data_IF_457422866031
#
_entry.id   IF_457422866031
#
_cell.length_a   1.000
_cell.length_b   1.000
_cell.length_c   1.000
_cell.angle_alpha   90.00
_cell.angle_beta   90.00
_cell.angle_gamma   90.00
#
_symmetry.space_group_name_H-M   'P 1'
#
loop_
_entity.id
_entity.type
_entity.pdbx_description
1 polymer ?
#
# COMPACT_ATOMS: atom_id res chain seq x y z
N UNK A 1 33.47 -10.21 -1.35
CA UNK A 1 32.35 -9.31 -0.19
C UNK A 1 30.85 -9.74 -0.99
N UNK A 2 30.69 -10.49 0.33
CA UNK A 2 29.25 -11.48 -0.53
C UNK A 2 28.13 -11.17 -0.12
N UNK A 3 27.81 -11.72 -1.74
CA UNK A 3 26.32 -11.26 -2.06
C UNK A 3 25.27 -11.52 -1.60
N UNK A 4 25.17 -12.03 0.13
CA UNK A 4 24.03 -11.98 0.56
C UNK A 4 23.69 -11.04 1.54
N UNK A 5 23.80 -9.45 1.05
CA UNK A 5 23.43 -8.61 1.33
C UNK A 5 22.74 -7.65 0.37
N UNK A 6 22.67 -8.33 -0.52
CA UNK A 6 21.61 -7.58 -2.07
C UNK A 6 20.58 -8.25 -2.67
N UNK A 7 19.38 -7.60 -1.90
CA UNK A 7 18.22 -8.22 -3.06
C UNK A 7 17.75 -7.77 -4.55
N UNK A 8 17.23 -8.78 -5.45
CA UNK A 8 17.16 -8.25 -6.59
C UNK A 8 15.71 -7.34 -6.63
N UNK A 9 15.92 -6.01 -7.41
CA UNK A 9 14.84 -5.74 -7.22
C UNK A 9 13.42 -6.30 -8.10
N UNK A 10 13.78 -6.92 -9.18
CA UNK A 10 13.38 -7.37 -10.01
C UNK A 10 13.15 -6.86 -11.32
N UNK A 11 13.83 -6.15 -11.62
CA UNK A 11 13.70 -5.07 -12.91
C UNK A 11 15.26 -5.52 -13.79
N UNK A 12 15.10 -6.05 -15.04
CA UNK A 12 16.37 -6.60 -16.25
C UNK A 12 16.17 -5.34 -17.18
N UNK A 13 17.59 -4.78 -17.74
CA UNK A 13 16.76 -4.03 -18.67
C UNK A 13 16.78 -2.49 -18.27
N UNK A 14 16.78 -2.07 -17.06
CA UNK A 14 16.11 -0.71 -16.61
C UNK A 14 17.50 0.55 -16.99
N UNK A 15 17.62 1.28 -17.41
CA UNK A 15 18.42 2.43 -16.97
C UNK A 15 19.22 2.64 -15.61
N UNK A 16 20.35 3.11 -15.41
CA UNK A 16 21.05 2.81 -14.16
C UNK A 16 20.14 4.07 -13.26
N UNK A 17 19.56 5.10 -14.05
CA UNK A 17 18.84 6.58 -13.43
C UNK A 17 17.39 5.50 -13.01
N UNK A 18 17.01 5.18 -13.94
CA UNK A 18 15.93 4.96 -13.65
C UNK A 18 15.86 3.55 -12.48
N UNK A 19 16.96 2.64 -12.10
CA UNK A 19 17.37 1.97 -11.15
C UNK A 19 17.26 2.66 -10.11
N UNK A 20 17.96 3.70 -9.82
CA UNK A 20 18.04 4.75 -8.68
C UNK A 20 16.94 5.54 -8.09
N UNK A 21 16.08 6.35 -9.38
CA UNK A 21 15.38 6.90 -8.70
C UNK A 21 13.89 6.68 -8.67
N UNK A 22 13.60 5.94 -9.52
CA UNK A 22 12.19 5.36 -10.05
C UNK A 22 12.00 4.01 -9.11
N UNK A 23 12.82 3.45 -9.65
CA UNK A 23 12.69 1.76 -9.56
C UNK A 23 12.35 1.19 -7.77
N UNK A 24 13.33 1.57 -7.13
CA UNK A 24 12.93 1.57 -5.68
C UNK A 24 11.68 1.93 -5.16
N UNK A 25 11.00 3.19 -5.85
CA UNK A 25 10.05 3.88 -5.59
C UNK A 25 8.48 3.40 -6.22
N UNK A 26 8.41 3.03 -7.49
CA UNK A 26 7.68 3.11 -7.69
C UNK A 26 7.38 0.99 -7.53
N UNK A 27 8.36 0.12 -7.61
CA UNK A 27 8.47 -1.15 -7.75
C UNK A 27 7.70 -1.69 -6.65
N UNK A 28 6.44 -2.89 -6.73
CA UNK A 28 6.36 -3.81 -5.53
C UNK A 28 5.38 -2.81 -4.87
N UNK A 29 5.05 -1.56 -5.04
CA UNK A 29 4.10 -0.72 -4.81
C UNK A 29 2.51 -1.45 -5.46
N UNK A 30 1.17 -0.72 -4.80
CA UNK A 30 0.38 -1.10 -5.30
C UNK A 30 -0.13 -2.53 -5.18
N UNK A 31 0.41 -3.41 -4.66
CA UNK A 31 0.12 -4.62 -4.14
C UNK A 31 -1.10 -4.50 -3.20
N UNK A 32 -2.33 -5.09 -3.69
CA UNK A 32 -3.44 -5.87 -2.87
C UNK A 32 -3.45 -6.19 -1.77
N UNK A 33 -3.74 -6.38 -0.87
CA UNK A 33 -3.73 -7.76 -0.08
C UNK A 33 -5.11 -8.97 -0.50
N UNK A 34 -5.10 -9.49 -0.73
CA UNK A 34 -6.16 -10.55 -0.73
C UNK A 34 -6.90 -11.36 0.37
N UNK A 35 -8.22 -10.82 1.00
CA UNK A 35 -8.71 -11.44 2.20
C UNK A 35 -10.09 -12.03 1.70
N UNK A 36 -10.12 -13.45 2.60
CA UNK A 36 -11.38 -13.89 2.61
C UNK A 36 -12.19 -13.47 3.37
N UNK A 37 -13.41 -13.31 3.74
CA UNK A 37 -14.22 -12.75 4.93
C UNK A 37 -15.23 -14.20 4.68
N UNK A 38 -15.95 -14.78 5.69
CA UNK A 38 -17.51 -15.05 5.48
C UNK A 38 -18.36 -14.35 6.04
N UNK A 39 -19.30 -13.90 5.58
CA UNK A 39 -20.24 -13.54 6.64
C UNK A 39 -21.67 -14.52 6.33
N UNK A 40 -21.99 -14.45 8.06
CA UNK A 40 -23.05 -15.49 8.11
C UNK A 40 -24.04 -14.17 8.11
N UNK A 41 -25.67 -14.74 7.11
CA UNK A 41 -26.87 -13.98 6.84
C UNK A 41 -27.87 -14.90 7.06
N UNK A 42 -28.79 -14.18 8.16
CA UNK A 42 -30.27 -14.44 8.18
C UNK A 42 -31.30 -14.59 6.75
N UNK A 43 -32.09 -15.87 6.63
CA UNK A 43 -33.13 -16.30 5.69
C UNK A 43 -33.83 -14.68 5.30
N UNK A 44 -33.60 -14.19 4.53
CA UNK A 44 -34.57 -13.00 3.31
C UNK A 44 -33.46 -11.82 4.07
N UNK A 45 -32.63 -11.68 4.95
CA UNK A 45 -31.82 -10.56 5.56
C UNK A 45 -30.94 -10.19 4.24
N UNK A 46 -30.75 -8.99 4.47
CA UNK A 46 -29.56 -8.02 2.79
C UNK A 46 -29.07 -8.63 3.57
N UNK A 47 -27.35 -8.42 2.55
CA UNK A 47 -26.06 -8.06 3.27
C UNK A 47 -25.63 -6.86 3.77
N UNK A 48 -26.14 -5.67 2.84
CA UNK A 48 -26.08 -4.35 3.34
C UNK A 48 -24.63 -3.33 2.86
N UNK A 49 -24.59 -4.29 1.90
CA UNK A 49 -23.33 -3.25 0.51
C UNK A 49 -23.91 -2.51 -0.73
N UNK A 50 -23.49 -1.24 -0.71
CA UNK A 50 -23.72 -0.52 -1.86
C UNK A 50 -22.35 -0.44 -2.39
N UNK A 51 -22.42 -0.71 -3.60
CA UNK A 51 -21.29 -1.15 -4.64
C UNK A 51 -21.39 0.29 -5.98
N UNK A 52 -20.24 0.43 -6.32
CA UNK A 52 -19.88 1.07 -7.29
C UNK A 52 -18.92 0.41 -8.56
N UNK A 53 -19.35 0.29 -9.57
CA UNK A 53 -18.66 -0.22 -10.24
C UNK A 53 -17.51 0.73 -10.72
N UNK A 54 -16.07 0.24 -10.85
CA UNK A 54 -15.04 0.59 -10.86
C UNK A 54 -14.86 1.33 -12.98
N UNK A 55 -13.93 2.16 -12.92
CA UNK A 55 -14.17 2.27 -14.27
C UNK A 55 -13.20 1.99 -14.95
N UNK A 56 -12.00 1.09 -13.58
CA UNK A 56 -10.73 0.69 -14.48
C UNK A 56 -11.33 -0.79 -15.69
N UNK A 57 -10.15 -1.20 -15.86
CA UNK A 57 -10.43 -2.62 -16.77
C UNK A 57 -10.53 -4.01 -16.30
N UNK A 58 -10.67 -4.03 -14.91
CA UNK A 58 -10.98 -5.26 -13.92
C UNK A 58 -12.47 -5.03 -13.51
N UNK A 59 -13.40 -6.11 -13.66
CA UNK A 59 -14.28 -6.35 -13.37
C UNK A 59 -14.62 -6.15 -11.60
N UNK A 60 -13.86 -5.44 -11.07
CA UNK A 60 -14.08 -5.88 -9.55
C UNK A 60 -15.65 -4.26 -9.50
N UNK A 61 -15.97 -4.75 -8.19
CA UNK A 61 -16.87 -3.63 -7.41
C UNK A 61 -16.32 -2.85 -6.44
N UNK A 62 -16.32 -1.54 -6.04
CA UNK A 62 -16.10 -0.70 -4.87
C UNK A 62 -17.17 -0.65 -4.31
N UNK A 63 -16.76 -0.89 -2.55
CA UNK A 63 -17.90 -0.67 -1.43
C UNK A 63 -17.93 0.54 -1.60
N UNK A 64 -19.03 1.19 -1.73
CA UNK A 64 -19.16 2.58 -1.63
C UNK A 64 -19.95 3.21 -0.09
N UNK A 65 -20.78 2.55 0.42
CA UNK A 65 -21.35 2.49 1.43
C UNK A 65 -21.62 1.09 1.88
N UNK A 66 -21.83 0.88 3.82
CA UNK A 66 -22.46 0.03 4.33
C UNK A 66 -23.72 0.41 4.92
N UNK A 67 -24.93 -0.34 5.00
CA UNK A 67 -25.78 -0.06 4.97
C UNK A 67 -26.43 -1.15 6.10
N UNK A 68 -27.73 -0.73 6.68
CA UNK A 68 -27.90 -1.93 7.87
C UNK A 68 -27.92 -3.09 6.46
N UNK A 69 -27.75 -4.25 7.83
CA UNK A 69 -27.55 -5.61 7.25
C UNK A 69 -26.39 -6.59 7.64
N UNK A 70 -26.45 -7.66 6.86
CA UNK A 70 -25.28 -8.88 7.68
C UNK A 70 -24.02 -8.56 7.92
N UNK A 71 -23.55 -7.56 6.44
CA UNK A 71 -21.69 -7.26 7.17
C UNK A 71 -21.96 -5.84 8.05
N UNK A 72 -23.02 -5.31 8.38
CA UNK A 72 -22.57 -4.16 9.54
C UNK A 72 -23.10 -5.45 10.88
N UNK A 73 -23.75 -6.16 10.83
CA UNK A 73 -24.11 -6.94 12.16
C UNK A 73 -22.51 -7.65 12.29
N UNK A 74 -21.82 -8.14 10.89
CA UNK A 74 -20.62 -8.84 11.15
C UNK A 74 -19.35 -7.58 11.68
N UNK A 75 -19.24 -6.43 10.93
CA UNK A 75 -18.23 -5.71 11.65
C UNK A 75 -18.53 -5.46 12.60
N UNK A 76 -19.46 -4.70 13.25
CA UNK A 76 -20.03 -4.50 15.14
C UNK A 76 -19.52 -5.66 15.87
N UNK A 77 -19.44 -7.19 16.17
CA UNK A 77 -19.19 -8.15 16.48
C UNK A 77 -17.27 -7.46 16.27
N UNK A 78 -16.93 -7.14 15.61
CA UNK A 78 -15.24 -7.24 15.86
C UNK A 78 -14.57 -5.69 15.81
N UNK A 79 -13.46 -5.62 16.97
CA UNK A 79 -12.57 -4.76 17.26
C UNK A 79 -12.89 -3.63 16.24
N UNK A 80 -12.67 -2.07 17.03
CA UNK A 80 -12.80 -0.96 15.82
C UNK A 80 -12.15 -1.00 14.66
N UNK A 81 -10.09 -1.52 14.99
CA UNK A 81 -9.22 -1.68 14.49
C UNK A 81 -9.10 -2.89 13.74
N UNK A 82 -9.80 -3.97 13.79
CA UNK A 82 -9.69 -5.12 13.22
C UNK A 82 -9.45 -5.02 11.77
N UNK A 83 -8.61 -6.02 11.77
CA UNK A 83 -8.31 -5.71 9.54
C UNK A 83 -9.29 -6.86 9.58
N UNK A 84 -9.79 -8.06 9.92
CA UNK A 84 -11.16 -8.03 9.28
C UNK A 84 -12.71 -7.58 8.89
N UNK A 85 -13.05 -6.75 9.44
CA UNK A 85 -13.61 -5.76 9.32
C UNK A 85 -13.37 -5.58 7.59
N UNK A 86 -15.10 -5.35 7.27
CA UNK A 86 -15.33 -4.76 5.63
C UNK A 86 -15.65 -3.42 5.62
N UNK A 87 -14.56 -2.85 5.18
CA UNK A 87 -14.43 -1.03 4.86
C UNK A 87 -15.10 -0.91 3.78
N UNK A 88 -15.80 0.73 3.67
CA UNK A 88 -15.92 1.50 2.57
C UNK A 88 -14.47 1.73 1.39
N UNK A 89 -14.14 1.72 0.49
CA UNK A 89 -13.59 1.72 -0.30
C UNK A 89 -12.90 0.11 -0.62
N UNK A 90 -13.00 -0.87 0.15
CA UNK A 90 -12.55 -2.36 -0.86
C UNK A 90 -13.00 -2.73 -1.49
N UNK A 91 -12.34 -3.16 -2.40
CA UNK A 91 -12.87 -3.83 -3.63
C UNK A 91 -13.00 -5.17 -3.48
N UNK A 92 -14.19 -5.59 -4.38
CA UNK A 92 -14.65 -6.93 -4.32
C UNK A 92 -14.35 -7.77 -5.46
N UNK A 93 -13.33 -9.01 -5.16
CA UNK A 93 -13.06 -9.72 -6.13
C UNK A 93 -13.86 -10.63 -6.82
N UNK A 94 -14.39 -11.24 -5.56
CA UNK A 94 -15.57 -12.82 -5.88
C UNK A 94 -16.30 -12.46 -4.94
N UNK A 95 -17.74 -13.15 -5.19
CA UNK A 95 -18.85 -13.36 -4.07
C UNK A 95 -19.82 -15.34 -4.51
N UNK A 96 -19.43 -15.79 -3.30
CA UNK A 96 -19.14 -16.83 -3.45
C UNK A 96 -18.76 -17.85 -4.82
N UNK A 97 -17.73 -17.53 -5.19
CA UNK A 97 -16.91 -18.00 -6.53
C UNK A 97 -17.34 -17.31 -7.76
N UNK A 98 -18.29 -16.54 -7.57
CA UNK A 98 -18.87 -15.81 -8.64
C UNK A 98 -17.88 -14.54 -8.68
N UNK A 99 -17.66 -13.95 -10.04
CA UNK A 99 -16.66 -12.86 -10.45
C UNK A 99 -17.24 -12.11 -11.49
N UNK A 100 -16.31 -10.98 -11.96
CA UNK A 100 -16.87 -10.69 -13.17
C UNK A 100 -18.11 -9.58 -13.50
N UNK A 101 -18.78 -9.73 -14.09
CA UNK A 101 -20.03 -8.74 -14.23
C UNK A 101 -21.19 -9.12 -13.07
N UNK A 102 -21.68 -10.00 -12.61
CA UNK A 102 -22.08 -10.70 -12.03
C UNK A 102 -22.29 -10.49 -10.78
N UNK A 103 -21.10 -10.02 -10.12
CA UNK A 103 -21.29 -9.61 -8.64
C UNK A 103 -21.91 -8.93 -7.89
N UNK A 104 -22.31 -8.02 -8.80
CA UNK A 104 -23.88 -7.01 -8.28
C UNK A 104 -24.79 -7.87 -8.12
N UNK A 105 -25.14 -8.93 -9.14
CA UNK A 105 -26.49 -9.83 -9.00
C UNK A 105 -26.13 -10.60 -7.70
N UNK A 106 -24.80 -11.34 -7.53
CA UNK A 106 -24.61 -12.09 -6.44
C UNK A 106 -25.11 -11.75 -5.38
N UNK A 107 -24.26 -10.57 -5.11
CA UNK A 107 -24.62 -9.34 -4.00
C UNK A 107 -26.32 -9.58 -3.73
N UNK A 108 -26.68 -9.20 -4.32
CA UNK A 108 -28.71 -9.08 -3.78
C UNK A 108 -29.27 -10.41 -4.50
N UNK A 109 -28.55 -11.45 -3.79
CA UNK A 109 -29.19 -12.87 -3.83
C UNK A 109 -29.45 -13.49 -2.18
N UNK A 110 -30.93 -13.26 -1.74
CA UNK A 110 -30.71 -13.61 -0.09
C UNK A 110 -31.43 -14.66 0.06
N UNK A 111 -30.96 -15.83 -0.88
CA UNK A 111 -31.36 -17.12 -0.54
C UNK A 111 -30.06 -17.78 0.46
N UNK A 112 -28.69 -17.63 0.23
CA UNK A 112 -27.14 -17.99 1.12
C UNK A 112 -26.99 -17.57 2.38
N UNK A 113 -27.24 -18.43 3.38
CA UNK A 113 -27.09 -18.73 4.83
C UNK A 113 -25.63 -17.98 5.43
N UNK A 114 -24.70 -18.56 4.16
CA UNK A 114 -22.86 -18.22 4.43
C UNK A 114 -22.47 -17.54 3.54
N UNK A 115 -22.11 -16.37 3.20
CA UNK A 115 -21.96 -15.37 1.87
C UNK A 115 -20.22 -15.42 2.25
N UNK A 116 -19.63 -16.13 1.06
CA UNK A 116 -17.87 -15.92 0.81
C UNK A 116 -17.44 -14.63 0.37
N UNK A 117 -17.06 -13.64 0.77
CA UNK A 117 -16.76 -12.60 -0.06
C UNK A 117 -15.36 -12.48 0.19
N UNK A 118 -14.02 -12.36 -0.96
CA UNK A 118 -13.04 -11.97 -1.71
C UNK A 118 -13.02 -10.55 -1.73
N UNK A 119 -12.29 -10.15 -0.68
CA UNK A 119 -11.92 -8.59 -0.85
C UNK A 119 -10.47 -8.45 -0.74
N UNK A 120 -10.11 -7.66 -1.73
CA UNK A 120 -8.98 -6.39 -2.17
C UNK A 120 -8.80 -5.37 -1.59
N UNK A 121 -7.85 -5.33 -0.71
CA UNK A 121 -7.35 -3.87 0.31
C UNK A 121 -6.16 -3.26 -0.28
N UNK A 122 -6.00 -2.15 -0.21
CA UNK A 122 -4.70 -1.53 0.16
C UNK A 122 -3.91 -1.54 1.14
N UNK A 123 -2.72 -1.38 1.44
CA UNK A 123 -1.96 -1.31 2.59
C UNK A 123 -1.91 0.51 2.75
N UNK A 124 -2.32 1.14 2.18
CA UNK A 124 -2.33 2.26 2.40
C UNK A 124 -3.17 2.28 4.04
N UNK A 125 -2.42 3.34 5.07
CA UNK A 125 -3.10 3.53 6.13
C UNK A 125 -4.82 4.30 5.73
N UNK A 126 -5.71 4.08 6.49
CA UNK A 126 -6.54 4.74 6.35
C UNK A 126 -6.93 6.08 6.65
N UNK A 127 -6.41 6.77 6.79
CA UNK A 127 -5.88 8.33 6.77
C UNK A 127 -5.75 9.00 5.30
N UNK A 128 -5.37 7.95 4.59
CA UNK A 128 -4.81 7.86 2.92
C UNK A 128 -5.81 7.60 2.01
N UNK A 129 -6.70 6.51 2.66
CA UNK A 129 -7.94 6.09 1.98
C UNK A 129 -8.52 6.97 1.06
N UNK A 130 -8.35 8.14 1.27
CA UNK A 130 -9.10 9.15 0.29
C UNK A 130 -8.44 9.32 -1.02
N UNK A 131 -7.14 9.02 -1.24
CA UNK A 131 -6.11 9.04 -2.34
C UNK A 131 -6.68 8.11 -3.20
N UNK A 132 -7.77 6.83 -2.78
CA UNK A 132 -7.76 5.99 -3.70
C UNK A 132 -8.74 6.40 -4.33
N UNK A 133 -9.04 6.57 -6.00
CA UNK A 133 -10.32 6.75 -6.99
C UNK A 133 -11.08 5.81 -7.98
N UNK A 134 -10.01 4.01 -7.65
CA UNK A 134 -10.38 2.94 -8.25
C UNK A 134 -10.06 1.97 -7.51
N UNK A 135 -10.54 0.88 -7.93
CA UNK A 135 -9.95 -0.77 -7.43
C UNK A 135 -8.87 -0.74 -7.22
N UNK A 136 -8.08 -0.52 -8.61
CA UNK A 136 -6.52 -0.38 -8.79
C UNK A 136 -5.81 0.44 -7.94
N UNK A 137 -4.63 0.10 -7.59
CA UNK A 137 -3.57 1.46 -6.70
C UNK A 137 -3.25 1.72 -8.13
N UNK A 138 -3.92 3.08 -7.66
CA UNK A 138 -2.91 4.41 -8.88
C UNK A 138 -1.49 4.31 -8.40
N UNK A 139 -1.34 4.99 -9.49
CA UNK A 139 0.54 5.59 -9.76
C UNK A 139 0.93 5.93 -7.93
N UNK A 140 0.20 7.05 -7.57
CA UNK A 140 0.47 7.75 -6.37
C UNK A 140 0.39 6.45 -5.12
N UNK A 141 -0.51 5.87 -5.43
CA UNK A 141 -0.40 4.52 -4.03
C UNK A 141 0.51 3.73 -4.06
N UNK A 142 0.69 3.39 -5.29
CA UNK A 142 1.95 2.83 -6.01
C UNK A 142 2.98 3.33 -5.03
N UNK A 143 3.36 4.56 -5.82
CA UNK A 143 4.39 4.91 -4.80
C UNK A 143 4.64 4.93 -3.25
N UNK A 144 3.09 5.29 -2.44
CA UNK A 144 3.16 5.51 -1.33
C UNK A 144 3.61 4.05 -0.40
N UNK A 145 3.06 2.98 -1.11
CA UNK A 145 2.82 1.60 -0.55
C UNK A 145 4.45 0.80 -1.36
N UNK A 146 5.05 1.44 -1.82
CA UNK A 146 6.36 0.62 -2.40
C UNK A 146 6.90 0.27 -1.03
N UNK A 147 7.96 -0.94 -1.16
CA UNK A 147 8.60 -0.56 0.28
C UNK A 147 10.15 0.08 0.58
N UNK A 148 10.58 0.62 -0.61
CA UNK A 148 11.58 1.60 -1.31
C UNK A 148 11.18 3.21 -0.43
N UNK A 149 9.79 3.78 -0.73
CA UNK A 149 9.08 4.90 -0.46
C UNK A 149 8.90 4.93 1.39
N UNK A 150 8.35 3.54 1.51
CA UNK A 150 7.95 3.38 3.23
C UNK A 150 9.64 3.52 3.92
N UNK A 151 10.58 3.02 3.42
CA UNK A 151 11.50 3.09 3.80
C UNK A 151 12.52 4.33 4.04
N UNK A 152 12.88 5.22 2.94
CA UNK A 152 13.13 6.88 2.54
C UNK A 152 11.24 7.53 3.82
N UNK A 153 10.43 7.56 3.93
CA UNK A 153 9.73 8.15 4.57
C UNK A 153 10.23 7.85 5.73
N UNK A 154 10.54 6.62 6.39
CA UNK A 154 10.41 6.67 7.77
C UNK A 154 12.15 6.92 8.00
N UNK A 155 13.36 7.14 7.48
CA UNK A 155 14.25 7.48 7.74
C UNK A 155 14.27 9.20 7.44
N UNK A 156 13.51 9.85 6.32
CA UNK A 156 13.06 11.33 6.72
C UNK A 156 12.79 11.55 7.59
N UNK A 157 11.19 10.83 7.88
CA UNK A 157 10.72 11.35 9.33
C UNK A 157 11.99 11.28 10.70
N UNK A 158 12.84 10.65 11.07
CA UNK A 158 13.64 10.29 11.70
C UNK A 158 14.49 11.08 11.90
N UNK A 159 15.33 11.66 10.67
CA UNK A 159 16.13 12.60 9.97
C UNK A 159 15.51 14.19 10.37
N UNK A 160 14.54 14.53 10.25
CA UNK A 160 13.26 15.66 10.11
C UNK A 160 13.15 15.79 11.58
N UNK A 161 13.17 14.66 12.61
CA UNK A 161 13.11 14.99 13.77
C UNK A 161 14.15 15.21 14.69
N UNK A 162 14.89 14.67 14.56
CA UNK A 162 16.36 15.53 15.08
C UNK A 162 16.95 16.93 13.95
N UNK A 163 16.96 17.28 13.18
CA UNK A 163 16.61 18.20 12.63
C UNK A 163 15.76 19.57 13.27
N UNK A 164 14.51 19.13 13.38
CA UNK A 164 13.33 20.17 13.90
C UNK A 164 14.14 20.34 15.48
N UNK A 165 14.72 18.80 16.28
CA UNK A 165 15.36 19.40 17.45
C UNK A 165 16.56 20.54 17.84
N UNK A 166 17.72 20.28 16.49
CA UNK A 166 18.66 21.52 16.32
C UNK A 166 17.62 22.80 15.77
N UNK A 167 16.70 22.48 14.93
CA UNK A 167 16.56 24.11 14.57
C UNK A 167 15.63 24.78 15.99
N UNK A 168 14.87 24.29 16.72
CA UNK A 168 14.69 24.97 18.30
C UNK A 168 15.51 25.19 18.68
N UNK A 169 16.97 24.82 18.82
CA UNK A 169 17.61 25.14 19.64
C UNK A 169 18.87 26.54 19.23
N UNK A 170 18.54 26.37 17.73
CA UNK A 170 20.07 27.02 16.54
C UNK A 170 19.28 28.64 16.21
N UNK A 171 17.77 28.95 16.65
CA UNK A 171 16.97 30.24 16.39
C UNK A 171 16.99 30.89 15.10
N UNK A 172 16.96 29.85 13.79
CA UNK A 172 16.72 30.41 12.64
C UNK A 172 15.62 30.50 12.07
N UNK A 173 15.15 30.97 11.35
CA UNK A 173 14.11 31.20 11.08
C UNK A 173 12.87 30.36 10.93
N UNK A 174 11.62 30.55 10.91
CA UNK A 174 10.92 29.36 10.85
C UNK A 174 10.87 28.89 9.09
N UNK A 175 11.00 30.03 8.07
CA UNK A 175 11.62 29.67 6.61
C UNK A 175 12.50 28.76 6.10
N UNK A 176 13.45 28.41 7.29
CA UNK A 176 14.79 27.33 7.05
C UNK A 176 14.11 26.25 7.17
N UNK A 177 13.55 25.74 7.82
CA UNK A 177 12.61 24.63 8.33
C UNK A 177 12.41 23.34 7.04
N UNK A 178 11.27 23.79 5.83
CA UNK A 178 11.04 23.24 5.00
C UNK A 178 12.25 23.07 3.92
N UNK A 179 12.85 24.38 3.41
CA UNK A 179 13.83 24.59 2.63
C UNK A 179 14.98 24.04 2.96
N UNK A 180 15.59 23.89 3.93
CA UNK A 180 17.34 23.44 4.21
C UNK A 180 16.98 21.95 5.40
N UNK A 181 16.29 22.12 6.43
CA UNK A 181 16.05 20.92 7.17
C UNK A 181 15.31 19.68 6.72
N UNK A 182 14.10 19.86 6.60
CA UNK A 182 13.18 19.01 5.50
C UNK A 182 14.25 18.26 4.27
N UNK A 183 14.27 19.20 3.31
CA UNK A 183 14.94 18.86 2.14
C UNK A 183 16.08 18.18 2.55
N UNK A 184 17.39 18.48 3.18
CA UNK A 184 18.19 17.82 3.23
C UNK A 184 18.06 16.24 4.10
N UNK A 185 17.19 16.31 5.04
CA UNK A 185 16.92 15.38 5.77
C UNK A 185 16.32 13.91 4.26
N UNK A 186 15.73 14.67 3.77
CA UNK A 186 14.91 13.99 2.56
C UNK A 186 15.82 13.13 1.36
N UNK A 187 16.66 14.75 1.15
CA UNK A 187 18.09 14.08 0.38
C UNK A 187 18.79 12.99 0.72
N UNK A 188 19.00 13.32 2.29
CA UNK A 188 20.22 12.13 2.55
C UNK A 188 19.43 10.89 2.96
N UNK A 189 17.83 10.78 3.21
CA UNK A 189 17.34 9.23 3.20
C UNK A 189 16.81 8.56 2.07
N UNK A 190 17.35 9.56 0.89
CA UNK A 190 16.84 9.65 -0.55
C UNK A 190 18.35 8.25 -1.16
N UNK A 191 19.58 9.21 -0.66
CA UNK A 191 21.03 9.08 -1.04
C UNK A 191 21.03 7.18 -0.65
N UNK A 192 20.62 6.81 1.10
CA UNK A 192 20.65 6.33 1.69
C UNK A 192 20.07 4.91 1.58
N UNK A 193 18.89 5.46 1.09
CA UNK A 193 17.46 4.38 0.74
C UNK A 193 17.64 3.76 -0.79
N UNK A 194 17.81 5.19 -1.59
CA UNK A 194 17.79 4.32 -3.05
C UNK A 194 18.46 2.96 -3.60
N UNK A 195 17.71 2.43 -4.41
CA UNK A 195 18.61 1.58 -5.02
C UNK A 195 19.87 1.87 -6.08
N UNK A 196 20.22 0.40 -5.74
CA UNK A 196 21.77 0.82 -6.57
C UNK A 196 21.83 -0.26 -8.06
N UNK A 197 22.59 0.36 -8.94
CA UNK A 197 22.87 0.24 -10.16
C UNK A 197 24.16 -1.11 -10.13
N UNK A 198 24.51 -1.95 -10.55
CA UNK A 198 25.62 -3.14 -11.01
C UNK A 198 25.93 -3.02 -12.22
N UNK A 199 26.30 -2.71 -13.39
CA UNK A 199 26.93 -2.67 -14.73
C UNK A 199 27.24 -3.71 -14.87
N UNK A 200 28.43 -4.50 -14.05
CA UNK A 200 29.15 -5.61 -14.22
C UNK A 200 28.92 -7.06 -13.77
N UNK A 201 27.26 -6.92 -14.09
CA UNK A 201 26.88 -8.31 -13.83
C UNK A 201 26.41 -8.76 -15.19
N UNK A 202 26.30 -10.38 -15.05
CA UNK A 202 26.67 -11.17 -16.21
C UNK A 202 25.15 -10.96 -16.78
N UNK A 203 24.87 -10.95 -18.13
CA UNK A 203 23.33 -11.30 -18.99
C UNK A 203 22.76 -12.20 -18.61
N UNK A 204 21.24 -12.12 -18.19
CA UNK A 204 20.71 -12.18 -17.48
C UNK A 204 20.24 -12.36 -16.34
N UNK A 205 21.32 -11.74 -15.27
CA UNK A 205 21.47 -11.13 -13.85
C UNK A 205 21.01 -9.89 -13.93
N UNK A 206 20.03 -9.71 -12.83
CA UNK A 206 19.14 -8.03 -12.70
C UNK A 206 20.35 -7.24 -12.61
N UNK A 207 20.21 -5.97 -12.88
CA UNK A 207 20.83 -4.64 -13.11
C UNK A 207 21.11 -3.68 -11.27
N UNK A 208 19.97 -4.27 -11.07
CA UNK A 208 18.83 -3.06 -10.07
C UNK A 208 18.70 -3.83 -8.71
N UNK A 209 19.62 -3.47 -7.87
CA UNK A 209 19.31 -4.38 -5.96
C UNK A 209 19.25 -3.15 -4.99
N UNK A 210 18.93 -3.51 -4.42
CA UNK A 210 18.64 -2.75 -2.89
C UNK A 210 18.77 -3.78 -1.68
N UNK A 211 19.28 -2.81 -0.14
CA UNK A 211 20.12 -3.80 0.53
C UNK A 211 18.50 -4.53 1.07
N UNK A 212 19.31 -5.96 1.58
CA UNK A 212 18.70 -7.00 2.16
C UNK A 212 18.06 -6.40 3.72
N UNK A 213 18.75 -5.53 4.63
CA UNK A 213 17.87 -4.79 6.07
C UNK A 213 17.08 -4.26 4.86
N UNK A 214 15.37 -4.69 5.44
CA UNK A 214 14.42 -3.95 5.05
C UNK A 214 14.08 -3.13 6.80
N UNK A 215 14.75 -3.69 7.47
CA UNK A 215 14.32 -2.58 9.01
C UNK A 215 14.93 -1.12 8.98
N UNK A 216 14.85 -0.15 9.07
CA UNK A 216 15.37 0.90 9.26
C UNK A 216 15.88 1.77 10.33
N UNK A 217 15.82 1.00 11.88
CA UNK A 217 16.68 0.55 12.50
C UNK A 217 17.98 0.53 12.55
N UNK A 218 18.02 -0.82 11.62
CA UNK A 218 19.77 -0.98 11.41
C UNK A 218 20.83 -0.10 10.33
N UNK A 219 19.63 0.89 10.09
CA UNK A 219 20.33 1.68 9.06
C UNK A 219 21.14 2.63 9.60
N UNK A 220 20.78 3.13 10.53
CA UNK A 220 21.00 4.34 12.10
C UNK A 220 21.91 4.06 12.97
N UNK A 221 22.23 3.09 12.83
CA UNK A 221 22.73 1.87 13.73
C UNK A 221 24.65 1.51 13.31
N UNK A 222 24.83 2.31 12.44
CA UNK A 222 25.89 1.58 11.26
C UNK A 222 26.57 2.87 11.17
#
# INVERSE_FOLDING_TARGET
VDNKLKKDCGFSGVSSLYCMTGSCFTNRGGKMEKKIVKVKRKEGQLLGLDVSKDEGKDPWVLVSSIDSGAVQEYNSKLPGDSEERIKVGDAIAKVDGVDGKDIVGALKRKGAKDVELQIRRTHLPSYLSWIRSSARPGPVESVLTAPGFKRWSAVTSQLSGVGLGLWLLSGYPVASLPGYYFSLSAAVAFKVTRCCHDEKVPAGVAHCYRGVTDEPQIILEK
#
